data_IF_767815373862
#
_entry.id   IF_767815373862
#
_cell.length_a   1.000
_cell.length_b   1.000
_cell.length_c   1.000
_cell.angle_alpha   90.00
_cell.angle_beta   90.00
_cell.angle_gamma   90.00
#
_symmetry.space_group_name_H-M   'P 1'
#
loop_
_entity.id
_entity.type
_entity.pdbx_description
1 polymer ?
#
# COMPACT_ATOMS: atom_id res chain seq x y z
N UNK A 1 -34.14 24.85 -95.18
CA UNK A 1 -34.19 25.82 -95.01
C UNK A 1 -34.04 26.37 -93.72
N UNK A 2 -33.09 26.55 -92.88
CA UNK A 2 -32.94 27.08 -91.14
C UNK A 2 -33.74 26.12 -90.45
N UNK A 3 -33.74 25.67 -89.25
CA UNK A 3 -32.02 25.65 -88.34
C UNK A 3 -32.94 25.13 -86.51
N UNK A 4 -32.03 25.11 -85.87
CA UNK A 4 -31.54 24.39 -84.51
C UNK A 4 -32.96 23.55 -83.76
N UNK A 5 -33.39 23.27 -82.82
CA UNK A 5 -31.66 23.02 -81.97
C UNK A 5 -32.12 22.01 -80.68
N UNK A 6 -31.17 21.49 -79.80
CA UNK A 6 -31.33 20.81 -78.40
C UNK A 6 -32.03 19.47 -78.52
N UNK A 7 -31.87 18.91 -77.79
CA UNK A 7 -31.08 17.95 -76.85
C UNK A 7 -31.66 18.09 -75.69
N UNK A 8 -31.42 16.51 -75.61
CA UNK A 8 -31.06 16.11 -74.37
C UNK A 8 -30.45 14.55 -74.24
N UNK A 9 -30.07 14.18 -73.54
CA UNK A 9 -29.44 13.09 -72.74
C UNK A 9 -29.65 11.43 -73.48
N UNK A 10 -28.44 11.13 -73.73
CA UNK A 10 -27.32 10.24 -73.72
C UNK A 10 -28.24 8.98 -72.94
N UNK A 11 -27.74 8.08 -73.42
CA UNK A 11 -27.27 6.46 -73.32
C UNK A 11 -28.02 5.77 -71.57
N UNK A 12 -28.74 4.52 -71.54
CA UNK A 12 -28.15 3.52 -72.56
C UNK A 12 -29.31 2.51 -72.38
N UNK A 13 -29.91 1.56 -73.50
CA UNK A 13 -30.98 0.39 -73.04
C UNK A 13 -29.86 -0.98 -71.72
N UNK A 14 -31.24 -1.26 -70.92
CA UNK A 14 -30.90 -1.99 -69.55
C UNK A 14 -30.64 -3.10 -70.62
N UNK A 15 -29.23 -3.69 -70.71
CA UNK A 15 -29.00 -5.05 -71.19
C UNK A 15 -29.51 -6.22 -69.90
N UNK A 16 -30.64 -6.92 -70.30
CA UNK A 16 -30.60 -8.37 -69.76
C UNK A 16 -29.35 -8.78 -69.43
N UNK A 17 -28.39 -8.78 -68.44
CA UNK A 17 -27.45 -9.37 -68.29
C UNK A 17 -27.86 -10.71 -67.33
N UNK A 18 -27.76 -11.90 -67.69
CA UNK A 18 -28.03 -13.34 -67.23
C UNK A 18 -28.23 -14.08 -66.03
N UNK A 19 -29.17 -13.74 -65.31
CA UNK A 19 -29.29 -14.03 -63.51
C UNK A 19 -28.52 -15.26 -63.31
N UNK A 20 -28.34 -16.33 -64.36
CA UNK A 20 -27.89 -17.69 -63.97
C UNK A 20 -26.03 -17.33 -64.05
N UNK A 21 -25.21 -16.65 -64.83
CA UNK A 21 -24.17 -15.96 -64.54
C UNK A 21 -24.04 -15.70 -63.23
N UNK A 22 -24.67 -14.43 -62.63
CA UNK A 22 -24.51 -14.32 -61.36
C UNK A 22 -24.54 -15.23 -60.53
N UNK A 23 -25.55 -16.12 -60.44
CA UNK A 23 -25.89 -17.29 -59.58
C UNK A 23 -24.59 -18.01 -59.47
N UNK A 24 -24.22 -18.44 -60.87
CA UNK A 24 -22.63 -19.31 -61.21
C UNK A 24 -21.33 -19.08 -60.44
N UNK A 25 -21.93 -17.42 -60.41
CA UNK A 25 -20.20 -16.75 -59.78
C UNK A 25 -20.36 -16.86 -58.53
N UNK A 26 -21.48 -16.34 -57.50
CA UNK A 26 -21.92 -16.47 -56.06
C UNK A 26 -22.06 -17.41 -55.35
N UNK A 27 -22.34 -19.21 -56.45
CA UNK A 27 -21.67 -20.02 -56.05
C UNK A 27 -20.43 -20.83 -55.95
N UNK A 28 -19.72 -20.29 -56.94
CA UNK A 28 -17.89 -20.38 -57.11
C UNK A 28 -17.59 -19.77 -56.01
N UNK A 29 -18.00 -18.02 -55.69
CA UNK A 29 -17.68 -17.30 -54.61
C UNK A 29 -17.99 -18.01 -52.88
N UNK A 30 -18.91 -18.90 -52.97
CA UNK A 30 -19.45 -19.24 -52.08
C UNK A 30 -18.76 -21.10 -51.07
N UNK A 31 -18.09 -21.56 -52.71
CA UNK A 31 -17.57 -22.83 -52.22
C UNK A 31 -16.02 -22.25 -51.92
N UNK A 32 -15.75 -21.41 -52.74
CA UNK A 32 -14.16 -20.86 -52.49
C UNK A 32 -14.48 -20.50 -50.69
N UNK A 33 -15.50 -19.29 -50.57
CA UNK A 33 -15.38 -19.17 -48.79
C UNK A 33 -15.27 -20.00 -47.98
N UNK A 34 -16.14 -21.32 -48.15
CA UNK A 34 -16.63 -22.73 -47.38
C UNK A 34 -15.76 -23.07 -47.66
N UNK A 35 -14.52 -23.52 -48.80
CA UNK A 35 -13.20 -24.42 -48.45
C UNK A 35 -12.44 -23.57 -47.76
N UNK A 36 -12.17 -22.41 -47.62
CA UNK A 36 -11.40 -21.07 -47.22
C UNK A 36 -11.66 -21.08 -45.38
N UNK A 37 -12.89 -21.49 -45.18
CA UNK A 37 -13.28 -21.96 -44.04
C UNK A 37 -13.05 -23.31 -43.36
N UNK A 38 -13.15 -24.07 -44.18
CA UNK A 38 -12.86 -25.21 -43.98
C UNK A 38 -11.51 -25.71 -43.48
N UNK A 39 -10.31 -24.96 -44.63
CA UNK A 39 -9.30 -25.20 -44.51
C UNK A 39 -8.59 -24.11 -43.40
N UNK A 40 -9.38 -23.21 -43.53
CA UNK A 40 -8.73 -21.78 -42.24
C UNK A 40 -9.22 -23.24 -40.67
N UNK A 41 -10.27 -23.56 -40.77
CA UNK A 41 -10.53 -24.55 -39.57
C UNK A 41 -10.08 -25.67 -39.37
N UNK A 42 -9.57 -26.22 -40.62
CA UNK A 42 -8.75 -27.57 -40.81
C UNK A 42 -7.31 -27.12 -39.97
N UNK A 43 -7.10 -25.85 -40.54
CA UNK A 43 -5.79 -24.99 -39.71
C UNK A 43 -6.06 -24.82 -38.13
N UNK A 44 -6.72 -24.32 -38.07
CA UNK A 44 -6.85 -23.91 -36.95
C UNK A 44 -7.13 -25.49 -35.92
N UNK A 45 -7.39 -26.83 -36.21
CA UNK A 45 -7.70 -28.06 -35.80
C UNK A 45 -6.49 -28.80 -36.43
N UNK A 46 -4.93 -28.39 -36.71
CA UNK A 46 -4.46 -29.29 -36.67
C UNK A 46 -3.82 -29.61 -34.85
N UNK A 47 -3.29 -30.89 -34.74
CA UNK A 47 -2.95 -31.05 -33.34
C UNK A 47 -2.18 -30.30 -33.32
N UNK A 48 -1.75 -29.21 -32.44
CA UNK A 48 -0.55 -28.89 -31.66
C UNK A 48 -0.20 -30.17 -30.96
N UNK A 49 0.75 -30.89 -31.48
CA UNK A 49 1.35 -31.49 -30.66
C UNK A 49 1.22 -31.05 -29.23
N UNK A 50 1.03 -31.90 -28.75
CA UNK A 50 0.65 -31.22 -27.24
C UNK A 50 2.20 -30.79 -26.83
N UNK A 51 2.01 -29.51 -26.42
CA UNK A 51 3.57 -29.30 -25.66
C UNK A 51 4.12 -30.19 -24.93
N UNK A 52 5.44 -30.70 -25.17
CA UNK A 52 6.30 -31.45 -24.60
C UNK A 52 5.54 -31.26 -23.24
N UNK A 53 5.28 -31.97 -22.47
CA UNK A 53 4.46 -31.94 -21.00
C UNK A 53 5.70 -31.16 -20.63
N UNK A 54 5.17 -29.97 -19.90
CA UNK A 54 5.76 -28.96 -19.12
C UNK A 54 7.52 -29.67 -18.55
N UNK A 55 8.82 -29.77 -19.29
CA UNK A 55 9.60 -31.10 -18.29
C UNK A 55 9.49 -30.35 -17.12
N UNK A 56 8.99 -31.18 -15.96
CA UNK A 56 8.22 -31.33 -14.94
C UNK A 56 9.37 -30.56 -14.53
N UNK A 57 8.84 -29.65 -13.78
CA UNK A 57 9.64 -28.72 -13.16
C UNK A 57 10.39 -28.80 -11.95
N UNK A 58 11.38 -29.61 -12.02
CA UNK A 58 11.82 -30.62 -11.59
C UNK A 58 12.45 -29.90 -9.64
N UNK A 59 11.72 -30.15 -8.96
CA UNK A 59 11.20 -29.21 -8.02
C UNK A 59 12.04 -30.11 -7.59
N UNK A 60 13.16 -29.46 -6.68
CA UNK A 60 14.40 -30.29 -6.69
C UNK A 60 14.31 -29.55 -5.67
N UNK A 61 14.49 -30.43 -3.80
CA UNK A 61 14.88 -29.79 -2.72
C UNK A 61 15.82 -28.93 -2.91
N UNK A 62 16.01 -27.95 -1.77
CA UNK A 62 17.30 -27.34 -1.68
C UNK A 62 18.78 -28.28 -1.31
N UNK A 63 19.77 -28.11 -2.00
CA UNK A 63 20.66 -28.87 -1.27
C UNK A 63 21.24 -28.39 -0.37
N UNK A 64 22.28 -29.14 0.69
CA UNK A 64 22.86 -28.24 1.63
C UNK A 64 23.62 -26.79 1.61
N UNK A 65 24.15 -26.81 0.17
CA UNK A 65 24.60 -25.70 0.04
C UNK A 65 23.86 -24.22 0.04
N UNK A 66 22.61 -24.33 -0.82
CA UNK A 66 21.93 -23.11 -1.45
C UNK A 66 20.63 -23.08 0.55
N UNK A 67 20.50 -24.59 1.15
CA UNK A 67 19.84 -24.15 2.85
C UNK A 67 20.79 -23.38 3.36
N UNK A 68 22.35 -23.51 3.83
CA UNK A 68 23.27 -22.48 4.06
C UNK A 68 23.07 -20.65 3.98
N UNK A 69 22.99 -21.17 1.96
CA UNK A 69 23.01 -19.58 1.90
C UNK A 69 21.59 -19.22 1.72
N UNK A 70 20.60 -19.38 1.95
CA UNK A 70 19.55 -18.61 1.96
C UNK A 70 19.49 -18.30 3.55
N UNK A 71 19.64 -19.20 4.67
CA UNK A 71 19.98 -18.82 5.83
C UNK A 71 20.75 -17.57 6.09
N UNK A 72 22.18 -17.55 5.58
CA UNK A 72 22.81 -16.70 5.31
C UNK A 72 22.38 -15.42 5.08
N UNK A 73 21.38 -15.64 4.10
CA UNK A 73 20.85 -13.95 3.69
C UNK A 73 19.77 -13.75 4.48
N UNK A 74 18.92 -14.77 4.89
CA UNK A 74 17.70 -14.23 6.00
C UNK A 74 18.57 -14.21 7.29
N UNK A 75 19.90 -14.10 8.11
CA UNK A 75 20.35 -13.64 8.93
C UNK A 75 21.03 -12.68 8.78
N UNK A 76 21.52 -11.92 7.63
CA UNK A 76 21.74 -10.82 7.12
C UNK A 76 20.29 -10.05 7.42
N UNK A 77 19.45 -10.23 6.72
CA UNK A 77 18.25 -9.20 6.83
C UNK A 77 17.87 -8.99 8.44
N UNK A 78 17.94 -9.81 9.24
CA UNK A 78 17.85 -9.64 10.85
C UNK A 78 18.51 -8.73 11.34
N UNK A 79 19.71 -7.38 10.98
CA UNK A 79 20.21 -7.13 11.65
C UNK A 79 20.43 -5.36 10.92
N UNK A 80 19.52 -5.27 9.60
CA UNK A 80 19.87 -4.57 8.95
C UNK A 80 18.66 -3.42 9.27
N UNK A 81 18.70 -2.22 8.82
CA UNK A 81 17.72 -1.18 8.43
C UNK A 81 16.87 -1.05 6.52
N UNK A 82 15.78 -1.49 6.47
CA UNK A 82 14.86 -1.55 6.01
C UNK A 82 14.20 -0.52 5.27
N UNK A 83 14.02 -0.93 3.74
CA UNK A 83 13.08 0.27 3.35
C UNK A 83 12.18 -1.00 2.44
N UNK A 84 10.77 -0.64 2.87
CA UNK A 84 9.65 -1.83 2.15
C UNK A 84 8.64 -1.13 1.14
N UNK A 85 8.50 -1.28 0.00
CA UNK A 85 7.34 -0.99 -0.48
C UNK A 85 6.62 -2.21 -1.86
N UNK A 86 5.42 -1.85 -1.68
CA UNK A 86 4.31 -2.62 -1.88
C UNK A 86 2.90 -2.79 -1.67
N UNK A 87 2.63 -4.14 -1.01
CA UNK A 87 1.10 -4.05 -0.60
C UNK A 87 1.34 -5.14 0.52
N UNK A 88 -0.29 -4.92 1.52
CA UNK A 88 -0.58 -5.46 2.57
C UNK A 88 -2.12 -5.85 1.81
N UNK A 89 -2.43 -7.35 2.22
CA UNK A 89 -3.62 -7.99 1.75
C UNK A 89 -3.94 -8.14 3.30
N UNK A 90 -5.35 -7.55 4.18
CA UNK A 90 -5.75 -7.45 5.14
C UNK A 90 -7.07 -7.63 5.13
N UNK A 91 -7.77 -8.32 5.46
CA UNK A 91 -9.57 -8.24 6.06
C UNK A 91 -10.46 -8.20 4.26
N UNK A 92 -9.59 -9.20 3.26
CA UNK A 92 -10.22 -8.57 1.97
C UNK A 92 -10.09 -7.42 1.35
N UNK A 93 -9.04 -6.72 2.06
CA UNK A 93 -8.48 -5.47 1.38
C UNK A 93 -6.93 -5.65 0.99
N UNK A 94 -6.61 -4.69 -0.11
CA UNK A 94 -4.91 -4.56 -0.36
C UNK A 94 -5.24 -2.89 -0.17
N UNK A 95 -3.71 -2.85 0.66
CA UNK A 95 -3.36 -1.53 0.96
C UNK A 95 -1.77 -0.91 0.52
N UNK A 96 -1.79 -0.51 0.07
CA UNK A 96 -0.25 0.26 -0.14
C UNK A 96 0.61 0.37 0.71
N UNK A 97 1.96 -0.05 0.90
CA UNK A 97 2.75 0.41 1.57
C UNK A 97 4.10 1.08 1.32
N UNK A 98 4.42 2.01 2.13
CA UNK A 98 6.14 2.38 1.83
C UNK A 98 6.60 2.68 2.89
N UNK A 99 7.71 2.05 3.47
CA UNK A 99 8.01 2.13 5.11
C UNK A 99 9.40 1.67 5.36
N UNK A 100 10.00 2.32 6.43
CA UNK A 100 11.68 2.84 6.83
C UNK A 100 11.68 2.03 7.77
N UNK A 101 12.29 1.25 8.65
CA UNK A 101 12.27 0.50 9.76
C UNK A 101 13.68 -0.03 10.20
N UNK A 102 14.15 -0.35 11.16
CA UNK A 102 15.43 -1.19 11.99
C UNK A 102 14.50 -2.48 12.29
N UNK A 103 15.69 -3.48 11.69
CA UNK A 103 15.05 -4.97 11.75
C UNK A 103 14.54 -5.31 13.24
N UNK A 104 14.66 -5.00 13.98
CA UNK A 104 14.15 -4.87 16.02
C UNK A 104 12.90 -4.32 15.51
N UNK A 105 12.88 -3.62 14.81
CA UNK A 105 10.64 -3.16 15.07
C UNK A 105 10.90 -1.75 15.63
N UNK A 106 12.57 -1.38 16.37
CA UNK A 106 11.97 -0.18 17.13
C UNK A 106 11.68 1.00 17.06
N UNK A 107 12.20 1.65 15.96
CA UNK A 107 11.97 2.90 14.89
C UNK A 107 11.56 2.60 13.57
N UNK A 108 11.09 3.17 13.21
CA UNK A 108 10.29 3.27 11.66
C UNK A 108 9.43 4.67 11.29
N UNK A 109 9.40 4.78 9.82
CA UNK A 109 8.57 5.37 9.64
C UNK A 109 7.86 5.56 8.15
N UNK A 110 6.56 5.96 7.60
CA UNK A 110 6.35 5.61 6.09
C UNK A 110 4.64 5.65 5.98
N UNK A 111 4.10 5.29 5.32
CA UNK A 111 2.80 5.62 4.22
C UNK A 111 2.36 4.01 4.53
N UNK A 112 0.35 4.56 4.89
CA UNK A 112 -0.24 3.41 4.35
C UNK A 112 -0.98 3.88 2.95
N UNK A 113 -1.29 3.36 2.55
CA UNK A 113 -2.62 3.97 1.04
C UNK A 113 -3.45 3.03 1.29
N UNK A 114 -5.02 3.47 1.64
CA UNK A 114 -6.10 3.35 1.56
C UNK A 114 -7.01 3.79 0.76
N UNK A 115 -7.36 2.24 -0.49
CA UNK A 115 -8.48 3.76 -1.51
C UNK A 115 -8.09 4.81 -2.43
N UNK A 116 -6.85 4.97 -1.99
CA UNK A 116 -6.09 5.96 -2.66
C UNK A 116 -6.01 7.37 -1.82
N UNK A 117 -6.18 7.21 -0.85
CA UNK A 117 -5.96 7.80 0.63
C UNK A 117 -4.75 8.01 1.42
N UNK A 118 -3.58 8.91 1.51
CA UNK A 118 -3.10 8.45 1.99
C UNK A 118 -2.70 8.75 3.56
N UNK A 119 -1.77 7.96 4.52
CA UNK A 119 -2.04 7.95 5.76
C UNK A 119 -0.40 7.81 6.12
N UNK A 120 -0.04 8.66 7.27
CA UNK A 120 1.46 8.35 7.77
C UNK A 120 1.21 7.61 8.60
N UNK A 121 2.41 6.73 8.94
CA UNK A 121 2.40 5.31 9.86
C UNK A 121 3.97 6.02 10.50
N UNK A 122 4.09 5.81 11.68
CA UNK A 122 5.45 5.92 12.67
C UNK A 122 5.78 4.89 13.79
N UNK A 123 6.42 3.98 13.98
CA UNK A 123 7.27 3.35 14.83
C UNK A 123 7.94 4.03 15.86
N UNK A 124 7.91 4.37 16.88
CA UNK A 124 8.48 4.46 18.35
C UNK A 124 8.62 3.63 19.36
N UNK A 125 9.66 3.40 20.12
CA UNK A 125 9.99 2.50 21.25
C UNK A 125 9.28 0.85 21.13
N UNK A 126 9.08 0.73 19.62
CA UNK A 126 8.39 -0.37 19.20
C UNK A 126 6.67 -0.57 18.94
N UNK A 127 6.01 0.95 19.18
CA UNK A 127 4.95 1.20 19.46
C UNK A 127 4.61 1.41 17.86
N UNK A 128 3.90 1.02 17.42
CA UNK A 128 2.85 1.61 15.92
C UNK A 128 1.97 2.45 16.05
N UNK A 129 2.64 3.87 15.63
CA UNK A 129 1.42 4.93 15.53
C UNK A 129 0.94 5.34 14.04
N UNK A 130 -0.42 5.65 13.69
CA UNK A 130 -1.03 6.34 12.79
C UNK A 130 -1.65 7.41 12.70
N UNK A 131 -1.76 8.28 11.61
CA UNK A 131 -2.07 9.31 11.09
C UNK A 131 -3.62 9.47 9.80
N UNK A 132 -4.19 9.96 9.81
CA UNK A 132 -4.77 10.14 8.30
C UNK A 132 -6.32 11.13 8.62
N UNK A 133 -6.39 11.04 7.96
CA UNK A 133 -7.76 12.15 7.57
C UNK A 133 -8.80 11.37 7.73
N UNK A 134 -10.21 11.69 8.01
CA UNK A 134 -11.49 10.92 8.01
C UNK A 134 -11.92 9.89 6.28
N UNK A 135 -11.31 10.22 5.64
CA UNK A 135 -11.65 9.51 4.63
C UNK A 135 -10.96 8.18 4.90
N UNK A 136 -9.68 8.47 4.89
CA UNK A 136 -8.30 7.08 5.16
C UNK A 136 -9.16 6.76 6.18
N UNK A 137 -9.66 6.75 7.56
CA UNK A 137 -10.08 5.92 8.34
C UNK A 137 -11.55 4.98 8.04
N UNK A 138 -12.31 5.63 7.33
CA UNK A 138 -13.03 5.09 6.28
C UNK A 138 -12.88 3.96 5.59
N UNK A 139 -11.30 4.05 4.36
CA UNK A 139 -11.02 3.34 4.20
C UNK A 139 -10.32 1.83 4.39
N UNK A 140 -10.04 2.21 5.77
CA UNK A 140 -9.43 1.52 6.70
C UNK A 140 -10.71 0.48 6.76
N UNK A 141 -11.90 1.13 6.75
CA UNK A 141 -12.57 0.08 7.77
C UNK A 141 -13.14 0.64 9.29
N UNK A 142 -12.42 1.41 9.65
CA UNK A 142 -12.22 2.07 10.55
C UNK A 142 -13.93 3.28 11.06
N UNK A 143 -14.16 3.10 12.09
CA UNK A 143 -15.19 3.92 12.57
C UNK A 143 -15.00 4.98 13.37
N UNK A 144 -15.52 6.07 13.81
CA UNK A 144 -15.53 6.86 14.51
C UNK A 144 -15.19 8.47 14.28
N UNK A 145 -14.94 9.77 15.08
CA UNK A 145 -14.21 10.98 14.27
C UNK A 145 -12.91 10.36 14.28
N UNK A 146 -12.15 11.02 13.50
CA UNK A 146 -10.53 11.10 13.46
C UNK A 146 -10.25 12.13 14.80
N UNK A 147 -9.29 11.44 15.70
CA UNK A 147 -8.57 12.37 17.28
C UNK A 147 -8.52 14.15 17.00
N UNK A 148 -8.19 14.99 17.69
CA UNK A 148 -8.13 16.27 17.79
C UNK A 148 -6.13 16.15 17.67
N UNK A 149 -5.81 17.19 16.81
CA UNK A 149 -4.44 17.58 16.57
C UNK A 149 -3.67 16.77 17.93
N UNK A 150 -2.61 16.02 17.53
CA UNK A 150 -2.07 15.88 16.39
C UNK A 150 -2.57 14.60 15.86
N UNK A 151 -3.95 14.14 15.68
CA UNK A 151 -4.74 13.40 15.03
C UNK A 151 -3.69 11.80 15.06
N UNK A 152 -2.45 11.17 15.78
CA UNK A 152 -2.05 9.96 16.09
C UNK A 152 -2.97 9.09 16.91
N UNK A 153 -2.97 7.81 16.09
CA UNK A 153 -3.88 6.87 16.59
C UNK A 153 -2.27 5.93 17.49
N UNK A 154 -2.93 5.24 18.42
CA UNK A 154 -2.12 4.06 18.93
C UNK A 154 -2.46 3.22 18.11
N UNK A 155 -1.84 1.71 17.34
CA UNK A 155 -2.46 0.76 16.42
C UNK A 155 -2.56 -0.35 17.33
N UNK A 156 -3.29 -1.05 17.92
CA UNK A 156 -3.01 -2.40 18.25
C UNK A 156 -2.15 -3.29 17.53
N UNK A 157 -1.82 -4.23 18.26
CA UNK A 157 -0.71 -5.62 17.88
C UNK A 157 -1.91 -6.34 16.35
N UNK A 158 -3.02 -6.58 16.50
CA UNK A 158 -3.67 -7.35 15.47
C UNK A 158 -4.18 -6.36 14.67
N UNK A 159 -4.11 -5.24 14.61
CA UNK A 159 -4.70 -3.86 13.10
C UNK A 159 -4.14 -4.78 11.91
N UNK A 160 -5.22 -4.99 11.12
CA UNK A 160 -4.70 -5.43 9.84
C UNK A 160 -3.99 -7.03 9.90
N UNK A 161 -4.29 -7.57 10.72
CA UNK A 161 -3.32 -8.81 10.96
C UNK A 161 -2.22 -8.80 11.28
N UNK A 162 -1.68 -7.45 11.95
CA UNK A 162 -0.21 -7.03 12.70
C UNK A 162 0.35 -6.82 11.18
N UNK A 163 -0.16 -6.12 9.93
CA UNK A 163 0.86 -6.45 8.93
C UNK A 163 1.37 -5.42 8.11
N UNK A 164 0.42 -4.03 9.23
CA UNK A 164 0.70 -2.89 8.92
C UNK A 164 2.33 -2.45 8.72
N UNK A 165 3.18 -2.82 10.02
CA UNK A 165 4.63 -3.50 10.16
C UNK A 165 4.73 -4.71 10.52
N UNK A 166 5.93 -5.05 9.53
CA UNK A 166 6.20 -6.31 9.49
C UNK A 166 7.45 -6.69 9.87
N UNK A 167 8.19 -6.95 11.03
CA UNK A 167 9.37 -6.93 11.46
C UNK A 167 9.97 -7.64 10.78
N UNK A 168 11.57 -7.53 10.53
CA UNK A 168 12.67 -8.83 10.02
C UNK A 168 12.56 -9.84 10.51
N UNK A 169 12.12 -9.84 12.01
CA UNK A 169 12.59 -11.26 12.58
C UNK A 169 11.32 -11.85 12.28
N UNK A 170 10.11 -11.19 12.18
CA UNK A 170 9.17 -12.09 11.58
C UNK A 170 8.73 -12.66 10.43
N UNK A 171 9.24 -12.28 9.29
CA UNK A 171 9.38 -12.34 7.98
C UNK A 171 10.42 -13.38 7.39
N UNK A 172 11.42 -12.67 7.73
CA UNK A 172 12.77 -14.11 7.66
C UNK A 172 12.27 -15.07 8.71
N UNK A 173 12.07 -15.30 9.52
CA UNK A 173 11.38 -16.54 10.54
C UNK A 173 9.81 -17.34 9.74
N UNK A 174 9.37 -16.78 8.70
CA UNK A 174 8.17 -17.23 7.49
C UNK A 174 9.56 -17.65 6.45
N UNK A 175 10.06 -17.27 6.17
CA UNK A 175 11.18 -17.84 5.26
C UNK A 175 12.37 -18.71 5.51
N UNK A 176 12.19 -19.26 7.00
CA UNK A 176 12.95 -20.56 6.91
C UNK A 176 13.31 -21.67 6.29
N UNK A 177 13.85 -22.14 5.49
CA UNK A 177 13.66 -23.24 4.92
C UNK A 177 12.78 -24.21 5.31
N UNK A 178 12.11 -25.27 4.77
CA UNK A 178 11.44 -26.17 5.28
C UNK A 178 11.88 -27.56 4.29
N UNK A 179 11.86 -29.00 4.71
CA UNK A 179 11.97 -29.85 3.94
C UNK A 179 11.41 -29.83 2.47
N UNK A 180 10.56 -28.94 2.32
CA UNK A 180 9.55 -28.64 0.70
C UNK A 180 10.08 -27.37 0.37
N UNK A 181 11.25 -26.79 1.08
CA UNK A 181 12.21 -25.43 0.40
C UNK A 181 12.56 -25.98 -0.77
N UNK A 182 12.53 -24.41 -2.13
CA UNK A 182 12.97 -24.97 -3.01
C UNK A 182 13.43 -24.06 -4.01
N UNK A 183 14.30 -23.94 -4.78
CA UNK A 183 14.55 -22.50 -5.62
C UNK A 183 14.59 -22.94 -7.23
N UNK A 184 13.59 -22.05 -7.71
CA UNK A 184 13.08 -22.48 -9.28
C UNK A 184 13.34 -20.61 -9.68
N UNK A 185 14.83 -20.44 -10.25
CA UNK A 185 15.43 -19.41 -11.10
C UNK A 185 15.57 -18.48 -10.30
N UNK A 186 15.13 -17.04 -9.57
CA UNK A 186 15.53 -16.40 -8.90
C UNK A 186 14.42 -16.52 -7.24
N UNK A 187 13.52 -17.43 -7.52
CA UNK A 187 12.78 -17.53 -6.71
C UNK A 187 12.60 -18.57 -5.95
N UNK A 188 12.75 -18.30 -4.81
CA UNK A 188 13.10 -18.83 -3.56
C UNK A 188 11.34 -19.33 -2.96
N UNK A 189 10.84 -20.19 -2.44
CA UNK A 189 10.42 -20.82 -2.07
C UNK A 189 10.52 -21.55 -0.87
N UNK A 190 9.58 -21.03 0.38
CA UNK A 190 10.22 -21.90 1.81
C UNK A 190 9.32 -23.01 2.38
N UNK A 191 8.49 -23.56 0.97
CA UNK A 191 7.87 -24.34 1.30
C UNK A 191 6.69 -24.69 2.30
N UNK A 192 6.87 -23.55 2.70
CA UNK A 192 5.16 -22.47 3.18
C UNK A 192 4.45 -22.35 2.07
N UNK A 193 3.17 -22.27 1.71
CA UNK A 193 2.06 -21.90 0.89
C UNK A 193 2.25 -20.39 1.02
N UNK A 194 2.30 -19.40 1.99
CA UNK A 194 1.89 -18.03 2.09
C UNK A 194 3.70 -17.50 2.33
N UNK A 195 4.50 -18.33 1.83
CA UNK A 195 6.12 -17.40 2.46
C UNK A 195 7.37 -18.08 0.86
N UNK A 196 7.57 -16.72 0.25
CA UNK A 196 8.42 -17.01 -1.23
C UNK A 196 9.04 -15.56 -0.72
N UNK A 197 10.41 -15.32 -1.85
CA UNK A 197 11.11 -14.15 -1.97
C UNK A 197 12.23 -14.55 -3.12
N UNK A 198 12.12 -13.31 -3.95
CA UNK A 198 12.98 -13.33 -4.81
C UNK A 198 14.45 -13.10 -4.78
N UNK A 199 15.50 -14.00 -4.45
CA UNK A 199 16.82 -13.63 -4.43
C UNK A 199 17.81 -12.74 -5.70
N UNK A 200 18.41 -12.19 -5.21
CA UNK A 200 19.51 -11.51 -6.69
C UNK A 200 20.49 -11.23 -5.40
N UNK A 201 21.69 -11.15 -6.15
CA UNK A 201 23.30 -11.19 -6.01
C UNK A 201 23.49 -10.62 -4.37
N UNK A 202 23.10 -9.82 -4.60
CA UNK A 202 23.20 -8.99 -3.24
C UNK A 202 22.20 -9.17 -1.96
N UNK A 203 20.87 -10.09 -1.94
CA UNK A 203 20.31 -10.25 -1.00
C UNK A 203 19.18 -10.74 -1.35
N UNK A 204 18.08 -10.17 -0.47
CA UNK A 204 16.67 -10.42 -0.87
C UNK A 204 15.82 -9.38 -1.86
N UNK A 205 15.09 -9.43 -3.08
CA UNK A 205 14.95 -8.15 -3.75
C UNK A 205 13.32 -7.64 -3.11
N UNK A 206 12.32 -9.16 -2.60
CA UNK A 206 11.50 -8.56 -2.70
C UNK A 206 10.72 -10.36 -2.01
N UNK A 207 9.84 -9.92 -0.91
CA UNK A 207 9.10 -10.74 -0.14
C UNK A 207 7.64 -10.86 -0.65
N UNK A 208 7.26 -12.46 -0.90
CA UNK A 208 6.03 -12.52 -0.52
C UNK A 208 5.34 -13.22 1.03
N UNK A 209 4.90 -12.41 2.46
CA UNK A 209 4.74 -13.19 3.21
C UNK A 209 3.16 -13.23 4.02
N UNK A 210 2.86 -13.92 4.26
CA UNK A 210 1.05 -13.96 4.99
C UNK A 210 0.12 -12.66 4.44
N UNK A 211 0.29 -12.29 2.97
CA UNK A 211 -0.22 -11.49 2.34
C UNK A 211 0.65 -9.86 2.44
N UNK A 212 1.68 -9.55 3.25
CA UNK A 212 2.85 -9.09 2.32
C UNK A 212 2.87 -8.97 1.01
N UNK A 213 3.08 -8.41 0.59
CA UNK A 213 3.89 -8.57 -1.02
C UNK A 213 4.90 -7.30 -1.30
N UNK A 214 6.01 -6.96 -0.66
CA UNK A 214 6.34 -6.15 -1.19
C UNK A 214 8.46 -5.71 -1.70
N UNK A 215 9.10 -5.14 -1.89
CA UNK A 215 10.06 -4.84 -2.78
C UNK A 215 11.00 -4.86 -1.40
N UNK A 216 12.21 -5.36 -0.93
CA UNK A 216 13.37 -5.04 0.16
C UNK A 216 14.04 -4.09 0.02
N UNK A 217 14.81 -3.15 0.48
CA UNK A 217 16.11 -2.34 0.27
C UNK A 217 17.09 -2.46 1.43
N UNK A 218 18.07 -3.18 1.58
CA UNK A 218 18.44 -2.43 2.61
C UNK A 218 19.38 -0.74 2.31
N UNK A 219 18.63 -0.38 3.96
CA UNK A 219 19.32 1.22 4.12
C UNK A 219 20.12 1.54 5.52
N UNK A 220 20.65 2.89 5.64
CA UNK A 220 20.98 2.94 6.91
C UNK A 220 20.56 3.13 7.96
N UNK A 221 20.69 2.49 9.27
CA UNK A 221 20.25 3.05 10.08
C UNK A 221 19.59 4.71 10.76
N UNK A 222 20.63 5.46 9.64
CA UNK A 222 21.01 7.17 9.68
C UNK A 222 19.28 7.67 8.65
N UNK A 223 19.24 6.70 7.98
CA UNK A 223 18.12 7.02 6.86
C UNK A 223 16.73 6.43 7.30
N UNK A 224 16.80 5.69 7.95
CA UNK A 224 15.30 5.49 9.36
C UNK A 224 15.16 6.28 10.67
N UNK A 225 15.94 6.52 11.50
CA UNK A 225 16.06 7.48 12.19
C UNK A 225 15.36 8.79 12.01
N UNK A 226 16.40 9.64 11.11
CA UNK A 226 16.15 10.84 10.76
C UNK A 226 14.06 10.85 10.24
N UNK A 227 13.82 10.82 9.25
CA UNK A 227 12.66 11.07 9.06
C UNK A 227 11.80 10.86 10.06
N UNK A 228 11.92 9.32 11.19
CA UNK A 228 11.54 8.64 11.77
C UNK A 228 11.47 9.98 13.28
N UNK A 229 12.12 10.44 13.79
CA UNK A 229 12.16 11.63 14.17
C UNK A 229 11.47 13.22 13.73
N UNK A 230 12.01 13.31 12.97
CA UNK A 230 10.97 14.36 12.21
C UNK A 230 9.60 14.51 12.03
N UNK A 231 9.29 12.86 11.47
CA UNK A 231 7.70 12.68 11.29
C UNK A 231 6.77 12.77 13.10
N UNK A 232 7.62 12.25 13.78
CA UNK A 232 7.44 11.91 15.58
C UNK A 232 7.43 13.07 16.36
N UNK A 233 7.89 14.30 15.99
CA UNK A 233 8.32 15.60 17.15
C UNK A 233 6.96 16.10 17.72
N UNK A 234 5.60 15.52 16.76
CA UNK A 234 4.17 16.24 17.48
C UNK A 234 3.64 15.19 17.95
N UNK A 235 4.10 14.00 18.24
CA UNK A 235 3.32 12.66 18.26
C UNK A 235 2.11 12.61 19.21
N UNK A 236 2.82 13.31 20.51
CA UNK A 236 1.93 13.53 21.70
C UNK A 236 1.59 11.86 22.01
N UNK A 237 1.01 11.50 23.36
CA UNK A 237 0.84 9.98 23.74
C UNK A 237 -0.30 9.33 22.35
N UNK A 238 -0.82 9.46 21.35
CA UNK A 238 -1.60 9.10 20.73
C UNK A 238 -2.68 8.85 21.46
N UNK A 239 -3.83 8.32 20.45
CA UNK A 239 -5.54 7.90 20.80
C UNK A 239 -5.76 6.27 21.09
N UNK A 240 -5.59 6.06 21.75
CA UNK A 240 -6.01 4.06 21.33
C UNK A 240 -7.06 4.46 20.47
N UNK A 241 -6.92 3.02 19.31
CA UNK A 241 -7.84 2.56 18.83
C UNK A 241 -8.82 1.32 19.98
N UNK A 242 -10.18 1.29 19.61
CA UNK A 242 -11.08 0.55 20.20
C UNK A 242 -11.58 -0.81 19.30
N UNK A 243 -12.70 -1.51 19.63
CA UNK A 243 -13.56 -2.10 18.68
C UNK A 243 -14.68 -1.81 19.40
N UNK A 244 -16.09 -1.61 18.53
CA UNK A 244 -17.63 -1.89 18.69
C UNK A 244 -17.38 -3.44 19.66
N UNK A 245 -18.60 -3.80 20.04
CA UNK A 245 -19.46 -5.11 20.10
C UNK A 245 -19.69 -5.80 19.04
N UNK A 246 -19.58 -5.17 18.02
CA UNK A 246 -19.69 -6.37 17.00
C UNK A 246 -17.87 -6.56 16.33
N UNK A 247 -17.17 -6.03 17.12
CA UNK A 247 -15.85 -6.18 16.59
C UNK A 247 -15.00 -5.19 15.54
N UNK A 248 -15.74 -4.22 15.00
CA UNK A 248 -15.45 -3.17 14.25
C UNK A 248 -14.42 -2.53 14.83
N UNK A 249 -13.05 -1.90 14.04
CA UNK A 249 -12.26 -0.90 14.31
C UNK A 249 -12.58 0.71 14.68
N UNK A 250 -12.87 0.81 16.13
CA UNK A 250 -13.46 2.60 16.12
C UNK A 250 -12.27 3.32 16.73
N UNK A 251 -12.26 4.62 16.09
CA UNK A 251 -11.36 5.51 17.49
C UNK A 251 -12.52 6.26 17.75
N UNK A 252 -12.31 6.10 19.67
CA UNK A 252 -12.74 7.02 20.28
C UNK A 252 -13.47 8.41 20.18
N UNK A 253 -14.57 8.91 20.87
CA UNK A 253 -15.13 10.21 20.41
C UNK A 253 -13.92 11.04 21.35
N UNK A 254 -13.80 12.26 20.49
CA UNK A 254 -12.96 13.58 21.13
C UNK A 254 -13.61 13.41 22.85
N UNK A 255 -12.95 13.43 23.72
CA UNK A 255 -13.68 13.97 25.15
C UNK A 255 -13.91 15.16 24.91
N UNK A 256 -15.23 15.10 25.72
CA UNK A 256 -16.21 15.92 25.93
C UNK A 256 -15.16 17.61 26.54
N UNK A 257 -14.95 18.28 25.79
CA UNK A 257 -14.08 19.60 26.35
C UNK A 257 -14.44 19.82 27.53
N UNK A 258 -13.83 19.86 28.36
CA UNK A 258 -14.17 20.84 29.78
C UNK A 258 -14.21 22.40 28.90
N UNK A 259 -15.08 22.54 29.05
CA UNK A 259 -15.77 24.06 28.44
C UNK A 259 -14.84 25.36 29.02
N UNK A 260 -14.04 25.65 27.99
CA UNK A 260 -13.25 26.59 28.38
C UNK A 260 -13.99 27.89 29.02
N UNK A 261 -13.40 28.34 30.01
CA UNK A 261 -13.32 29.30 31.11
C UNK A 261 -13.42 30.14 30.14
N UNK A 262 -14.27 31.04 29.24
CA UNK A 262 -14.09 31.80 28.15
C UNK A 262 -13.37 33.06 29.09
N UNK A 263 -12.43 34.00 27.97
CA UNK A 263 -11.69 35.35 28.28
C UNK A 263 -12.54 35.71 28.74
N UNK A 264 -12.27 36.45 30.53
CA UNK A 264 -13.33 36.78 30.85
C UNK A 264 -13.86 38.40 30.73
N UNK A 265 -14.55 38.53 30.44
CA UNK A 265 -15.86 39.98 29.92
C UNK A 265 -14.93 40.85 30.83
N UNK A 266 -14.34 41.53 30.30
CA UNK A 266 -13.30 42.87 30.79
C UNK A 266 -14.89 44.00 31.17
N UNK A 267 -15.13 43.75 32.52
CA UNK A 267 -16.16 44.62 33.11
C UNK A 267 -16.16 46.06 32.09
N UNK A 268 -17.22 46.79 31.87
CA UNK A 268 -17.10 48.61 31.14
C UNK A 268 -16.46 49.53 32.17
N UNK A 269 -16.24 49.95 32.10
CA UNK A 269 -15.66 50.88 32.99
C UNK A 269 -17.12 51.79 33.02
N UNK A 270 -17.34 52.35 34.73
CA UNK A 270 -18.39 52.84 34.94
C UNK A 270 -19.33 52.83 36.06
N UNK A 271 -18.10 53.05 37.72
CA UNK A 271 -18.87 53.35 38.46
C UNK A 271 -18.13 54.18 39.80
N UNK A 272 -17.45 55.48 39.49
CA UNK A 272 -16.85 55.92 40.49
C UNK A 272 -17.36 55.59 42.40
N UNK A 273 -16.60 54.76 43.21
CA UNK A 273 -16.92 55.28 44.55
C UNK A 273 -15.83 55.66 45.31
N UNK A 274 -15.89 56.59 46.39
CA UNK A 274 -15.02 57.83 46.54
C UNK A 274 -14.07 57.45 47.46
N UNK A 275 -12.59 58.35 47.73
CA UNK A 275 -11.96 58.73 48.90
C UNK A 275 -12.14 57.55 49.86
N UNK A 276 -10.72 57.48 50.26
CA UNK A 276 -10.27 56.79 51.77
C UNK A 276 -8.70 56.34 51.96
N UNK A 277 -8.04 57.34 52.36
CA UNK A 277 -6.40 57.27 52.55
C UNK A 277 -5.63 56.18 52.71
N UNK A 278 -4.70 55.74 52.17
CA UNK A 278 -3.60 55.28 53.19
C UNK A 278 -1.98 53.90 52.92
N UNK A 279 -0.98 54.32 52.35
CA UNK A 279 -0.37 53.56 52.58
C UNK A 279 0.09 52.38 53.00
N UNK A 280 1.12 51.55 52.42
CA UNK A 280 2.25 51.60 53.15
C UNK A 280 2.86 50.37 52.08
N UNK A 281 4.26 51.41 51.53
CA UNK A 281 5.65 50.44 51.28
C UNK A 281 5.82 49.45 51.84
N UNK A 282 6.26 48.47 51.06
CA UNK A 282 8.09 47.41 51.25
C UNK A 282 7.91 46.41 50.59
N UNK A 283 9.07 46.77 49.64
CA UNK A 283 10.52 46.54 49.65
C UNK A 283 10.27 44.66 49.14
N UNK A 284 11.76 44.97 47.88
CA UNK A 284 11.94 43.52 47.63
C UNK A 284 13.06 42.52 48.26
N UNK A 285 13.03 41.52 48.22
CA UNK A 285 14.21 40.87 48.94
C UNK A 285 14.98 39.58 47.74
N UNK A 286 16.13 39.29 47.95
CA UNK A 286 17.10 38.84 47.36
C UNK A 286 16.95 37.40 47.25
N UNK A 287 17.17 36.80 46.10
CA UNK A 287 17.77 35.51 46.30
C UNK A 287 19.29 35.00 45.66
N UNK A 288 19.93 34.00 46.79
CA UNK A 288 21.43 33.94 47.01
C UNK A 288 21.79 32.97 46.06
N UNK A 289 23.26 33.39 45.37
CA UNK A 289 23.74 32.46 44.17
C UNK A 289 23.60 31.17 44.77
N UNK A 290 24.34 29.89 43.89
CA UNK A 290 24.11 28.95 43.40
C UNK A 290 25.86 28.42 43.94
N UNK A 291 25.87 27.35 44.73
CA UNK A 291 27.14 26.81 45.08
C UNK A 291 28.00 26.22 43.43
N UNK A 292 28.98 26.06 43.19
CA UNK A 292 29.31 25.01 42.24
C UNK A 292 29.17 23.56 43.01
N UNK A 293 29.72 22.68 42.03
CA UNK A 293 30.23 21.08 42.59
C UNK A 293 31.89 20.51 42.63
N UNK A 294 31.93 20.05 43.53
CA UNK A 294 33.17 19.37 43.97
C UNK A 294 33.02 17.96 42.43
#
# INVERSE_FOLDING_TARGET
MGLLTEGDKWRAPQPRVRRRTVLAILSVLLVAALGGLVWWLAVLTHPVAPPPPPADSDTKPLTALETAGILSLLDKENVGAHNMSGTVTANGRTLGIQLSYLADGSVGSGTLNAGGMRGDVLIHEGVVFMRGDQAFWHALGVGGPVPPPPHWVLLPADFLGGKVFMAAQAWTAALRPTPTARLEGDTYFSGREDASAKVGDNGLLSIHVGGVNADIRPITPAEVTGPATLLGTDRGPGVPMGRTPTGDWTLPPAPAGEAGEGPGATPAPGAEPPDGSAATSTAAAPVPPKTPPA
#
